data_IF_643234693793
#
_entry.id   IF_643234693793
#
_cell.length_a   1.000
_cell.length_b   1.000
_cell.length_c   1.000
_cell.angle_alpha   90.00
_cell.angle_beta   90.00
_cell.angle_gamma   90.00
#
_symmetry.space_group_name_H-M   'P 1'
#
loop_
_entity.id
_entity.type
_entity.pdbx_description
1 polymer ?
#
# COMPACT_ATOMS: atom_id res chain seq x y z
N UNK A 1 5.18 31.07 7.89
CA UNK A 1 5.02 30.08 7.42
C UNK A 1 4.12 29.39 6.86
N UNK A 2 4.18 28.61 5.64
CA UNK A 2 3.36 28.10 4.93
C UNK A 2 2.46 27.28 5.66
N UNK A 3 1.16 27.35 5.94
CA UNK A 3 0.54 26.49 6.24
C UNK A 3 -0.73 25.76 5.61
N UNK A 4 -0.76 24.12 5.28
CA UNK A 4 -1.59 23.84 4.34
C UNK A 4 -2.81 23.00 5.42
N UNK A 5 -4.61 23.26 4.51
CA UNK A 5 -5.51 22.60 5.21
C UNK A 5 -5.77 21.21 4.61
N UNK A 6 -4.75 20.41 4.08
CA UNK A 6 -4.94 19.25 3.42
C UNK A 6 -3.75 18.75 3.10
N UNK A 7 -3.84 17.35 3.80
CA UNK A 7 -2.54 16.74 4.13
C UNK A 7 -3.30 14.89 3.59
N UNK A 8 -1.76 14.71 2.47
CA UNK A 8 -2.49 13.47 1.96
C UNK A 8 -1.01 12.23 2.11
N UNK A 9 -1.20 11.28 2.41
CA UNK A 9 -0.41 10.60 2.98
C UNK A 9 -0.36 9.31 2.53
N UNK A 10 0.59 8.97 1.53
CA UNK A 10 0.75 7.46 1.18
C UNK A 10 0.39 6.54 2.73
N UNK A 11 0.59 4.96 2.06
CA UNK A 11 0.22 4.39 3.31
C UNK A 11 1.61 3.38 4.01
N UNK A 12 1.93 2.95 2.41
CA UNK A 12 2.89 1.33 3.04
C UNK A 12 4.34 2.10 2.80
N UNK A 13 4.78 2.47 3.84
CA UNK A 13 6.11 2.83 4.00
C UNK A 13 6.45 4.12 4.43
N UNK A 14 5.22 4.58 4.77
CA UNK A 14 4.73 5.95 5.11
C UNK A 14 4.26 6.06 6.64
N UNK A 15 2.71 5.68 6.49
CA UNK A 15 2.01 5.50 7.76
C UNK A 15 2.69 4.46 8.42
N UNK A 16 2.83 3.15 7.65
CA UNK A 16 2.71 1.74 8.01
C UNK A 16 4.10 1.29 7.59
N UNK A 17 4.50 0.32 8.58
CA UNK A 17 5.81 -0.45 8.55
C UNK A 17 5.33 -1.77 7.99
N UNK A 18 4.92 -1.86 7.18
CA UNK A 18 4.34 -2.74 5.96
C UNK A 18 5.37 -3.71 5.35
N UNK A 19 6.59 -3.63 5.68
CA UNK A 19 7.56 -4.78 5.22
C UNK A 19 7.73 -5.61 4.78
N UNK A 20 7.63 -6.41 6.52
CA UNK A 20 7.59 -8.25 6.69
C UNK A 20 6.22 -8.45 5.81
N UNK A 21 5.15 -7.99 5.97
CA UNK A 21 4.31 -8.79 4.80
C UNK A 21 4.61 -8.38 3.79
N UNK A 22 4.83 -6.93 3.17
CA UNK A 22 5.12 -7.50 1.66
C UNK A 22 6.24 -8.18 1.34
N UNK A 23 7.21 -8.09 1.89
CA UNK A 23 8.74 -8.89 1.32
C UNK A 23 8.42 -10.27 1.37
N UNK A 24 7.96 -10.91 2.46
CA UNK A 24 7.34 -12.28 2.67
C UNK A 24 6.50 -12.76 1.60
N UNK A 25 5.45 -12.14 1.33
CA UNK A 25 4.81 -12.22 0.33
C UNK A 25 4.73 -12.39 -1.42
N UNK A 26 5.69 -11.39 -1.44
CA UNK A 26 6.65 -11.44 -2.64
C UNK A 26 7.64 -12.64 -2.89
N UNK A 27 8.25 -13.05 -1.28
CA UNK A 27 8.91 -14.14 -1.60
C UNK A 27 8.04 -15.51 -1.88
N UNK A 28 7.05 -15.76 -1.47
CA UNK A 28 6.25 -16.37 -1.80
C UNK A 28 5.50 -16.73 -3.09
N UNK A 29 5.65 -16.06 -4.10
CA UNK A 29 4.94 -15.33 -5.27
C UNK A 29 6.12 -15.89 -6.05
N UNK A 30 7.68 -15.23 -5.42
CA UNK A 30 8.24 -15.39 -6.87
C UNK A 30 9.15 -17.12 -6.82
N UNK A 31 8.65 -17.45 -5.26
CA UNK A 31 9.30 -18.92 -4.95
C UNK A 31 8.24 -19.96 -6.02
N UNK A 32 7.27 -19.98 -6.46
CA UNK A 32 5.93 -20.93 -7.34
C UNK A 32 6.72 -20.23 -9.25
N UNK A 33 7.54 -19.72 -9.18
CA UNK A 33 8.38 -19.21 -10.60
C UNK A 33 9.87 -19.87 -10.27
N UNK A 34 10.42 -21.01 -9.37
CA UNK A 34 11.64 -21.40 -9.02
C UNK A 34 12.51 -19.88 -8.75
N UNK A 35 11.64 -18.54 -8.30
CA UNK A 35 13.19 -17.91 -7.82
C UNK A 35 13.21 -17.25 -6.59
N UNK A 36 14.35 -17.94 -5.63
CA UNK A 36 14.48 -17.51 -4.60
C UNK A 36 15.19 -16.32 -4.28
N UNK A 37 14.39 -15.41 -2.66
CA UNK A 37 15.33 -14.15 -2.73
C UNK A 37 14.58 -14.11 -1.53
N UNK A 38 15.78 -13.62 -0.74
CA UNK A 38 15.32 -12.91 0.64
C UNK A 38 14.52 -12.26 0.83
N UNK A 39 13.91 -11.87 1.80
CA UNK A 39 12.85 -10.76 1.95
C UNK A 39 13.50 -8.84 1.88
N UNK A 40 15.14 -9.32 2.47
CA UNK A 40 15.51 -8.27 2.54
C UNK A 40 16.09 -7.76 0.42
N UNK A 41 15.65 -8.79 0.17
CA UNK A 41 16.20 -8.55 -1.55
C UNK A 41 14.82 -8.05 -2.29
N UNK A 42 13.71 -8.39 -1.61
CA UNK A 42 12.74 -7.57 -1.69
C UNK A 42 11.94 -5.96 -1.69
N UNK A 43 12.42 -5.56 -0.64
CA UNK A 43 12.15 -4.10 -0.32
C UNK A 43 11.20 -3.11 -1.19
N UNK A 44 12.26 -3.30 -2.61
CA UNK A 44 11.61 -2.51 -3.79
C UNK A 44 9.85 -2.72 -4.01
N UNK A 45 9.46 -3.89 -3.40
CA UNK A 45 7.97 -4.40 -3.61
C UNK A 45 7.23 -3.12 -2.83
N UNK A 46 7.63 -2.55 -1.61
CA UNK A 46 6.92 -1.35 -1.05
C UNK A 46 6.56 -0.18 -1.53
N UNK A 47 5.30 -0.25 -1.63
CA UNK A 47 4.99 1.00 -2.55
C UNK A 47 4.08 1.17 -3.73
N UNK A 48 5.56 0.69 -4.66
CA UNK A 48 5.34 0.89 -5.98
C UNK A 48 3.51 -0.52 -6.56
N UNK A 49 3.22 -0.28 -7.79
CA UNK A 49 2.39 -1.05 -8.08
C UNK A 49 2.52 -2.72 -8.32
N UNK A 50 2.54 -3.98 -7.75
CA UNK A 50 2.74 -5.29 -7.24
C UNK A 50 3.08 -5.79 -9.15
N UNK A 51 2.11 -5.36 -9.91
CA UNK A 51 2.51 -6.04 -11.36
C UNK A 51 3.40 -5.30 -12.02
N UNK A 52 3.76 -3.85 -11.90
CA UNK A 52 4.37 -3.10 -12.41
C UNK A 52 5.86 -3.86 -11.87
N UNK A 53 6.15 -4.00 -10.92
CA UNK A 53 7.31 -4.56 -9.78
C UNK A 53 7.83 -5.36 -10.38
N UNK A 54 7.02 -6.77 -10.47
CA UNK A 54 7.44 -8.11 -10.76
C UNK A 54 7.50 -7.88 -12.21
N UNK A 55 6.99 -6.89 -13.21
CA UNK A 55 7.30 -6.88 -14.74
C UNK A 55 8.58 -6.58 -15.07
N UNK A 56 9.38 -5.41 -13.88
CA UNK A 56 10.53 -4.57 -14.14
C UNK A 56 11.43 -5.20 -13.31
N UNK A 57 11.28 -5.32 -12.38
CA UNK A 57 11.94 -6.38 -11.39
C UNK A 57 12.74 -7.89 -11.96
N UNK A 58 11.89 -8.33 -12.55
CA UNK A 58 12.03 -9.94 -13.27
C UNK A 58 11.60 -10.36 -14.30
N UNK A 59 11.20 -9.28 -15.44
CA UNK A 59 11.34 -9.09 -16.53
C UNK A 59 10.24 -10.38 -16.69
N UNK A 60 9.08 -10.11 -16.19
CA UNK A 60 7.52 -11.15 -16.41
C UNK A 60 7.13 -10.71 -17.29
N UNK A 61 6.78 -11.61 -18.32
CA UNK A 61 5.12 -11.21 -19.36
C UNK A 61 4.00 -10.42 -18.48
N UNK A 62 3.22 -10.15 -19.20
CA UNK A 62 1.79 -9.55 -18.40
C UNK A 62 1.02 -10.70 -17.73
N UNK A 63 1.04 -11.62 -18.61
CA UNK A 63 0.63 -12.78 -18.20
C UNK A 63 1.19 -13.40 -16.76
N UNK A 64 2.25 -13.57 -16.48
CA UNK A 64 2.60 -14.25 -15.27
C UNK A 64 3.02 -13.37 -14.21
N UNK A 65 3.20 -12.18 -14.42
CA UNK A 65 2.66 -10.62 -13.40
C UNK A 65 1.57 -10.75 -12.77
N UNK A 66 0.93 -10.74 -13.46
CA UNK A 66 -0.61 -11.27 -13.20
C UNK A 66 -1.07 -12.25 -12.42
N UNK A 67 -0.29 -13.72 -12.63
CA UNK A 67 -0.30 -14.70 -11.96
C UNK A 67 0.86 -14.68 -10.51
N UNK A 68 1.92 -13.73 -10.92
CA UNK A 68 2.54 -13.78 -9.44
C UNK A 68 1.67 -12.73 -8.32
N UNK A 69 0.79 -11.35 -8.50
CA UNK A 69 -0.03 -10.98 -7.93
C UNK A 69 -1.05 -11.88 -7.67
N UNK A 70 -0.87 -12.88 -8.24
CA UNK A 70 -2.14 -14.18 -7.83
C UNK A 70 -1.81 -14.80 -6.03
N UNK A 71 -0.50 -15.22 -6.56
CA UNK A 71 0.31 -15.96 -5.55
C UNK A 71 1.18 -14.94 -4.17
N UNK A 72 1.23 -13.76 -5.03
CA UNK A 72 1.24 -12.58 -3.61
C UNK A 72 0.08 -12.42 -2.82
N UNK A 73 -1.50 -12.16 -3.32
CA UNK A 73 -2.45 -12.70 -2.70
C UNK A 73 -2.53 -13.80 -2.08
N UNK A 74 -2.41 -14.69 -2.42
CA UNK A 74 -2.44 -15.70 -1.78
C UNK A 74 -1.90 -16.03 0.41
N UNK A 75 -1.40 -15.28 -0.29
CA UNK A 75 -0.24 -15.47 1.39
C UNK A 75 -0.95 -13.79 2.07
N UNK A 76 -0.81 -12.88 1.38
CA UNK A 76 -0.70 -11.69 1.84
C UNK A 76 -2.46 -11.55 2.64
N UNK A 77 -3.43 -11.74 1.89
CA UNK A 77 -4.99 -11.47 2.40
C UNK A 77 -4.99 -12.03 4.02
N UNK A 78 -4.53 -13.36 4.14
CA UNK A 78 -4.75 -13.96 5.09
C UNK A 78 -3.71 -13.64 6.38
N UNK A 79 -2.40 -13.63 5.86
CA UNK A 79 -0.92 -13.27 6.67
C UNK A 79 -0.64 -12.00 6.85
N UNK A 80 0.05 -11.52 5.72
CA UNK A 80 1.04 -10.84 5.42
C UNK A 80 0.24 -9.06 5.65
N UNK A 81 -1.01 -9.21 5.36
CA UNK A 81 -1.73 -7.99 5.62
C UNK A 81 -1.55 -7.77 7.31
N UNK A 82 -1.75 -8.29 7.56
CA UNK A 82 -1.15 -8.15 9.70
C UNK A 82 0.14 -8.20 9.88
N UNK A 83 0.93 -8.30 8.75
CA UNK A 83 2.48 -8.46 9.51
C UNK A 83 2.78 -6.69 9.11
N UNK A 84 2.58 -5.94 9.88
CA UNK A 84 2.36 -4.17 9.82
C UNK A 84 2.65 -3.73 11.38
N UNK A 85 2.69 -2.46 11.31
CA UNK A 85 2.58 -1.90 12.70
C UNK A 85 2.97 -0.52 12.06
N UNK A 86 2.41 0.77 12.77
CA UNK A 86 2.27 2.25 12.49
C UNK A 86 3.76 2.65 12.73
N UNK A 87 4.43 3.40 11.94
CA UNK A 87 5.77 4.39 12.76
C UNK A 87 5.72 4.98 13.93
N UNK A 88 6.92 5.02 14.70
CA UNK A 88 6.55 5.71 15.78
C UNK A 88 6.17 6.75 16.12
N UNK A 89 4.68 6.84 16.82
CA UNK A 89 4.71 8.32 16.97
C UNK A 89 3.46 8.78 16.07
N UNK A 90 2.89 7.87 14.87
CA UNK A 90 2.39 8.40 13.79
C UNK A 90 0.60 8.16 14.33
N UNK A 91 0.35 7.88 15.24
CA UNK A 91 -1.15 7.86 15.82
C UNK A 91 -1.14 9.53 16.36
N UNK A 92 -0.16 9.48 17.50
CA UNK A 92 -0.10 11.21 17.96
C UNK A 92 -0.17 12.10 16.84
N UNK A 93 0.78 11.92 15.42
CA UNK A 93 0.75 12.74 14.41
C UNK A 93 -0.38 13.23 13.74
N UNK A 94 -1.45 12.09 13.84
CA UNK A 94 -2.95 12.04 12.98
C UNK A 94 -3.80 12.60 13.83
N UNK A 95 -4.05 12.52 15.70
CA UNK A 95 -4.63 12.75 16.26
C UNK A 95 -4.23 14.66 16.01
N UNK A 96 -2.95 15.03 16.66
CA UNK A 96 -2.41 16.62 16.40
C UNK A 96 -2.71 17.25 15.09
N UNK A 97 -3.05 16.45 13.92
CA UNK A 97 -3.11 17.02 12.73
C UNK A 97 -5.05 17.05 12.83
N UNK A 98 -5.58 16.63 13.33
CA UNK A 98 -7.35 16.62 13.33
C UNK A 98 -7.68 17.36 14.67
N UNK A 99 -6.98 17.13 15.47
CA UNK A 99 -7.08 18.61 16.54
C UNK A 99 -6.88 20.40 15.55
N UNK A 100 -5.89 20.29 14.95
CA UNK A 100 -5.88 21.41 14.22
C UNK A 100 -6.72 21.49 13.21
N UNK A 101 -7.72 20.52 12.94
CA UNK A 101 -8.62 21.16 11.79
C UNK A 101 -7.98 20.82 10.45
N UNK A 102 -6.93 20.24 10.63
CA UNK A 102 -6.86 19.49 8.89
C UNK A 102 -7.98 18.51 8.25
N UNK A 103 -7.99 18.30 7.27
CA UNK A 103 -8.62 17.81 6.48
C UNK A 103 -7.35 16.64 5.58
N UNK A 104 -7.74 15.41 6.70
CA UNK A 104 -6.39 13.73 6.53
C UNK A 104 -6.99 13.11 4.97
N UNK A 105 -6.31 12.52 3.94
CA UNK A 105 -6.55 11.82 3.03
C UNK A 105 -5.41 10.99 2.74
N UNK A 106 -5.92 9.60 2.81
CA UNK A 106 -4.73 8.17 1.96
C UNK A 106 -4.92 8.58 0.51
N UNK A 107 -3.43 8.24 0.03
CA UNK A 107 -3.67 7.79 -1.85
C UNK A 107 -2.36 6.68 -1.76
N UNK A 108 -2.80 5.18 -2.09
CA UNK A 108 -1.92 4.67 -1.94
C UNK A 108 -2.46 3.88 -3.12
N UNK A 109 -1.54 3.36 -3.84
CA UNK A 109 -1.51 2.30 -5.11
C UNK A 109 -1.95 0.73 -4.42
N UNK A 110 -1.95 0.58 -3.16
CA UNK A 110 -2.75 -0.69 -2.49
C UNK A 110 -4.49 -0.40 -2.99
N UNK A 111 -4.87 -1.49 -3.27
CA UNK A 111 -6.41 -1.76 -3.60
C UNK A 111 -7.24 -1.15 -2.18
N UNK A 112 -8.13 -0.88 -2.84
CA UNK A 112 -8.97 0.18 -1.45
C UNK A 112 -9.35 -1.27 -0.55
N UNK A 113 -10.10 -1.89 -0.63
CA UNK A 113 -10.51 -2.89 0.33
C UNK A 113 -9.49 -3.10 1.18
N UNK A 114 -8.18 -3.31 0.46
CA UNK A 114 -6.73 -3.67 1.50
C UNK A 114 -6.62 -2.65 2.20
N UNK A 115 -6.07 -1.77 1.77
CA UNK A 115 -5.98 -0.29 2.31
C UNK A 115 -6.94 0.29 3.45
N UNK A 116 -8.34 0.26 3.38
CA UNK A 116 -9.09 0.35 4.73
C UNK A 116 -8.42 -0.89 5.52
N UNK A 117 -8.83 -2.26 5.00
CA UNK A 117 -8.68 -3.28 6.03
C UNK A 117 -7.19 -2.82 7.27
N UNK A 118 -5.90 -2.49 6.53
CA UNK A 118 -4.77 -2.15 7.30
C UNK A 118 -5.34 -0.70 8.06
N UNK A 119 -6.09 0.24 7.83
CA UNK A 119 -5.98 0.83 8.70
C UNK A 119 -6.94 0.86 9.30
N UNK A 120 -8.32 0.11 9.64
CA UNK A 120 -8.75 -0.60 10.34
C UNK A 120 -8.20 -1.33 11.55
N UNK A 121 -6.76 -2.06 10.94
CA UNK A 121 -6.45 -3.37 12.00
C UNK A 121 -4.73 -2.38 12.57
N UNK A 122 -4.95 -1.07 12.04
CA UNK A 122 -3.63 -0.23 12.68
C UNK A 122 -4.52 1.00 14.02
N UNK A 123 -5.69 0.84 13.37
CA UNK A 123 -6.35 1.78 14.66
C UNK A 123 -6.63 3.07 14.21
N UNK A 124 -6.43 3.41 12.76
CA UNK A 124 -6.18 4.68 12.60
C UNK A 124 -7.05 5.35 11.46
N UNK A 125 -8.15 4.32 10.85
CA UNK A 125 -9.09 4.64 9.92
C UNK A 125 -9.84 5.70 10.39
N UNK A 126 -10.68 5.62 11.24
CA UNK A 126 -11.17 7.36 11.31
C UNK A 126 -10.74 8.93 11.78
N UNK A 127 -9.47 8.43 11.44
CA UNK A 127 -8.56 9.88 11.05
C UNK A 127 -8.82 10.67 9.94
N UNK A 128 -9.30 9.50 8.61
CA UNK A 128 -8.83 10.46 7.25
C UNK A 128 -10.43 10.54 6.69
N UNK A 129 -10.84 11.98 6.42
CA UNK A 129 -11.50 12.18 5.78
C UNK A 129 -12.21 11.50 4.56
N UNK A 130 -10.77 11.11 3.73
CA UNK A 130 -10.59 10.60 2.45
C UNK A 130 -9.87 9.38 2.16
N UNK A 131 -10.02 8.31 1.54
CA UNK A 131 -8.94 6.95 2.19
C UNK A 131 -9.46 6.60 0.61
N UNK A 132 -8.28 7.03 -0.41
CA UNK A 132 -8.67 6.54 -2.36
C UNK A 132 -7.14 5.27 -2.31
N UNK A 133 -7.51 4.76 -2.12
CA UNK A 133 -6.80 3.49 -3.09
C UNK A 133 -6.88 3.02 -4.86
N UNK A 134 -6.24 2.06 -5.16
CA UNK A 134 -6.36 1.25 -6.48
C UNK A 134 -7.79 0.36 -6.81
N UNK A 135 -7.77 0.50 -8.17
CA UNK A 135 -8.74 -0.90 -8.56
C UNK A 135 -8.16 -1.94 -8.49
N UNK A 136 -8.94 -2.79 -8.19
CA UNK A 136 -8.68 -4.43 -8.30
C UNK A 136 -8.27 -4.60 -9.79
N UNK A 137 -9.23 -4.10 -10.84
CA UNK A 137 -9.65 -4.27 -11.84
C UNK A 137 -10.55 -2.80 -12.26
N UNK A 138 -9.84 -2.27 -13.62
CA UNK A 138 -10.74 -0.71 -13.82
C UNK A 138 -9.52 -0.06 -13.55
N UNK A 139 -9.25 1.21 -14.30
CA UNK A 139 -8.47 2.33 -14.67
C UNK A 139 -7.71 2.93 -13.71
N UNK A 140 -8.09 3.05 -12.55
CA UNK A 140 -7.35 3.16 -11.27
C UNK A 140 -6.84 2.43 -10.50
N UNK A 141 -5.25 2.33 -10.98
CA UNK A 141 -4.29 1.46 -11.08
C UNK A 141 -3.11 2.10 -10.59
N UNK A 142 -2.66 2.74 -10.54
CA UNK A 142 -1.41 3.64 -10.77
C UNK A 142 -1.34 4.89 -9.94
N UNK A 143 -0.42 5.44 -9.00
CA UNK A 143 -0.31 6.69 -7.97
C UNK A 143 -1.06 7.43 -8.38
N UNK A 144 -0.53 7.88 -10.07
CA UNK A 144 -1.23 8.78 -10.19
C UNK A 144 -2.67 8.90 -10.57
N UNK A 145 -3.06 7.50 -11.05
CA UNK A 145 -5.06 7.76 -11.30
C UNK A 145 -5.60 7.69 -10.29
N UNK A 146 -5.22 7.39 -8.83
CA UNK A 146 -5.50 7.45 -7.77
C UNK A 146 -5.64 8.79 -6.89
N UNK A 147 -4.43 9.47 -7.32
CA UNK A 147 -4.25 11.26 -6.81
C UNK A 147 -5.11 11.79 -7.88
N UNK A 148 -5.71 11.97 -8.84
CA UNK A 148 -6.28 12.62 -9.63
C UNK A 148 -7.97 11.96 -9.64
N UNK A 149 -8.16 10.99 -9.04
CA UNK A 149 -9.59 10.35 -8.24
C UNK A 149 -9.92 11.37 -7.01
N UNK A 150 -8.91 11.41 -6.35
CA UNK A 150 -8.89 11.67 -5.17
C UNK A 150 -9.26 13.04 -5.16
N UNK A 151 -8.78 13.97 -6.27
CA UNK A 151 -9.48 15.44 -6.38
C UNK A 151 -10.33 15.66 -7.19
N UNK A 152 -10.65 14.22 -8.02
CA UNK A 152 -12.29 14.52 -8.44
C UNK A 152 -13.67 14.65 -7.19
N UNK A 153 -14.22 16.04 -7.97
CA UNK A 153 -15.32 16.28 -6.81
C UNK A 153 -16.79 15.21 -7.35
#
# INVERSE_FOLDING_TARGET
MKTYDVIIFDLDGTLSDSGEGITKSAQYALSKFGINKEPDDLKHFVGPPLKEEFKNAYNFSDEDAAKAVEYYRERYKPIGIYETSLYKDGDIMLKRLKDAGKYLAIATSKPQAMAEEVLRYLGIYDYFDKIMGADLIGPRQSKQSVLEALFKK
#
